data_IF_486390034390
#
_entry.id   IF_486390034390
#
_cell.length_a   1.000
_cell.length_b   1.000
_cell.length_c   1.000
_cell.angle_alpha   90.00
_cell.angle_beta   90.00
_cell.angle_gamma   90.00
#
_symmetry.space_group_name_H-M   'P 1'
#
loop_
_entity.id
_entity.type
_entity.pdbx_description
1 polymer ?
#
# COMPACT_ATOMS: atom_id res chain seq x y z
N UNK A 1 7.30 9.42 -8.86
CA UNK A 1 7.93 7.82 -8.62
C UNK A 1 8.03 8.37 -7.32
N UNK A 2 9.14 9.48 -7.25
CA UNK A 2 10.00 10.30 -6.01
C UNK A 2 9.21 10.84 -5.04
N UNK A 3 7.95 11.37 -5.08
CA UNK A 3 7.04 11.52 -4.08
C UNK A 3 6.84 10.47 -3.29
N UNK A 4 6.16 9.23 -4.24
CA UNK A 4 5.70 7.96 -3.76
C UNK A 4 6.57 6.79 -3.07
N UNK A 5 7.58 6.96 -3.55
CA UNK A 5 9.14 6.17 -2.87
C UNK A 5 9.35 6.73 -1.34
N UNK A 6 9.26 7.92 -0.97
CA UNK A 6 9.72 9.00 0.18
C UNK A 6 8.44 8.64 0.72
N UNK A 7 7.18 8.77 0.62
CA UNK A 7 6.34 8.07 1.37
C UNK A 7 5.78 6.81 1.70
N UNK A 8 6.18 6.06 0.85
CA UNK A 8 6.44 4.38 0.98
C UNK A 8 7.35 4.12 1.77
N UNK A 9 8.96 4.66 1.77
CA UNK A 9 10.14 4.43 2.55
C UNK A 9 10.38 4.47 3.78
N UNK A 10 10.17 5.97 4.04
CA UNK A 10 10.29 6.47 4.79
C UNK A 10 8.84 6.69 5.91
N UNK A 11 7.99 7.13 5.36
CA UNK A 11 6.66 7.68 6.59
C UNK A 11 6.15 5.91 6.69
N UNK A 12 5.88 5.12 5.71
CA UNK A 12 5.16 4.38 5.62
C UNK A 12 5.92 2.93 6.76
N UNK A 13 7.11 3.03 6.19
CA UNK A 13 8.29 1.85 6.44
C UNK A 13 8.76 2.33 8.28
N UNK A 14 9.66 3.14 8.00
CA UNK A 14 10.14 3.63 9.70
C UNK A 14 9.35 4.19 10.31
N UNK A 15 8.55 5.06 10.23
CA UNK A 15 7.95 5.87 11.46
C UNK A 15 6.83 4.85 11.58
N UNK A 16 6.35 3.34 11.12
CA UNK A 16 5.87 2.22 11.16
C UNK A 16 6.47 1.39 12.43
N UNK A 17 7.53 1.02 12.47
CA UNK A 17 9.34 0.41 13.06
C UNK A 17 8.83 1.10 14.83
N UNK A 18 9.15 2.55 14.29
CA UNK A 18 9.45 3.17 15.86
C UNK A 18 8.04 3.11 15.96
N UNK A 19 6.71 3.00 15.52
CA UNK A 19 5.49 3.16 16.29
C UNK A 19 5.16 2.02 17.26
N UNK A 20 5.84 0.82 16.49
CA UNK A 20 5.08 -0.64 16.85
C UNK A 20 6.06 -0.96 17.60
N UNK A 21 7.57 -0.45 17.86
CA UNK A 21 7.86 -1.14 19.02
C UNK A 21 7.89 0.31 20.21
N UNK A 22 7.24 1.53 20.28
CA UNK A 22 6.56 2.01 20.79
C UNK A 22 5.88 1.43 21.97
N UNK A 23 4.77 0.54 21.04
CA UNK A 23 3.24 -0.16 21.52
C UNK A 23 4.13 -1.20 22.16
N UNK A 24 5.04 -1.94 21.71
CA UNK A 24 5.54 -3.24 22.20
C UNK A 24 6.20 -2.90 23.85
N UNK A 25 6.93 -1.86 23.83
CA UNK A 25 7.48 -1.01 25.53
C UNK A 25 6.16 -0.62 26.19
N UNK A 26 5.01 -0.93 25.28
CA UNK A 26 3.61 0.34 26.20
C UNK A 26 2.82 -1.06 26.68
N UNK A 27 3.19 -2.31 25.71
CA UNK A 27 2.28 -3.61 26.17
C UNK A 27 2.78 -4.36 27.33
N UNK A 28 3.90 -4.47 27.45
CA UNK A 28 4.81 -5.17 28.46
C UNK A 28 4.01 -5.49 29.95
N UNK A 29 3.39 -4.32 30.18
CA UNK A 29 3.27 -4.70 31.71
C UNK A 29 1.37 -5.30 32.14
N UNK A 30 0.92 -5.33 30.76
CA UNK A 30 -0.79 -5.73 30.58
C UNK A 30 -0.50 -6.78 30.55
N UNK A 31 -2.36 -7.08 30.99
CA UNK A 31 -2.76 -8.49 30.76
C UNK A 31 -3.07 -8.88 29.18
N UNK A 32 -2.91 -10.40 28.77
CA UNK A 32 -3.22 -11.14 27.62
C UNK A 32 -4.90 -10.15 27.04
N UNK A 33 -5.37 -10.51 27.50
CA UNK A 33 -6.78 -9.57 27.15
C UNK A 33 -6.55 -8.04 26.53
N UNK A 34 -6.57 -7.59 27.62
CA UNK A 34 -5.77 -5.94 26.95
C UNK A 34 -4.71 -5.59 25.87
N UNK A 35 -3.80 -6.65 26.16
CA UNK A 35 -3.03 -6.26 24.81
C UNK A 35 -3.28 -6.89 23.55
N UNK A 36 -3.97 -8.11 23.56
CA UNK A 36 -5.28 -8.60 22.83
C UNK A 36 -5.69 -7.18 22.21
N UNK A 37 -6.51 -7.03 22.65
CA UNK A 37 -7.70 -5.62 22.19
C UNK A 37 -6.54 -4.87 21.67
N UNK A 38 -5.31 -4.25 22.32
CA UNK A 38 -4.75 -2.81 22.00
C UNK A 38 -4.28 -3.41 20.46
N UNK A 39 -3.98 -4.76 19.93
CA UNK A 39 -2.97 -5.45 19.11
C UNK A 39 -3.52 -5.36 17.62
N UNK A 40 -4.85 -5.98 18.35
CA UNK A 40 -5.90 -6.37 17.33
C UNK A 40 -6.55 -4.93 16.96
N UNK A 41 -7.04 -3.64 17.27
CA UNK A 41 -7.24 -2.09 17.52
C UNK A 41 -6.38 -1.71 16.48
N UNK A 42 -4.59 -1.65 16.67
CA UNK A 42 -3.87 -1.21 16.19
C UNK A 42 -3.73 -1.84 14.97
N UNK A 43 -4.14 -3.18 14.84
CA UNK A 43 -3.17 -3.93 13.43
C UNK A 43 -4.90 -3.59 12.78
N UNK A 44 -6.20 -3.33 12.96
CA UNK A 44 -7.47 -2.88 12.29
C UNK A 44 -6.57 -1.62 11.35
N UNK A 45 -6.61 -0.20 12.24
CA UNK A 45 -6.02 0.95 12.02
C UNK A 45 -4.94 0.74 11.07
N UNK A 46 -3.94 -0.30 10.90
CA UNK A 46 -2.74 0.10 10.42
C UNK A 46 -3.23 -0.90 8.99
N UNK A 47 -3.88 -1.92 8.55
CA UNK A 47 -4.33 -2.46 7.72
C UNK A 47 -5.32 -1.51 6.87
N UNK A 48 -6.01 -0.46 7.37
CA UNK A 48 -6.87 0.31 6.54
C UNK A 48 -5.87 1.62 5.81
N UNK A 49 -4.84 1.34 6.30
CA UNK A 49 -3.74 2.03 5.66
C UNK A 49 -3.14 1.83 4.12
N UNK A 50 -3.41 2.41 2.85
CA UNK A 50 -2.83 1.54 1.88
C UNK A 50 -1.71 1.33 1.93
N UNK A 51 -0.85 1.93 2.39
CA UNK A 51 1.00 1.98 2.42
C UNK A 51 1.67 0.95 3.35
N UNK A 52 0.83 0.78 3.74
CA UNK A 52 1.20 -0.32 5.10
C UNK A 52 0.94 -1.80 4.84
N UNK A 53 2.61 -2.85 4.58
CA UNK A 53 2.36 -4.33 4.50
C UNK A 53 1.80 -4.88 6.10
N UNK A 54 1.52 -5.49 5.65
CA UNK A 54 0.89 -6.69 7.11
C UNK A 54 1.43 -7.87 7.88
N UNK A 55 2.95 -7.58 6.70
CA UNK A 55 3.69 -8.47 7.76
C UNK A 55 4.74 -7.82 8.99
N UNK A 56 4.60 -6.32 9.24
CA UNK A 56 5.23 -5.90 10.19
C UNK A 56 4.09 -5.81 11.06
N UNK A 57 2.67 -6.08 11.25
CA UNK A 57 1.46 -6.16 12.06
C UNK A 57 1.56 -7.74 12.70
N UNK A 58 1.93 -8.77 11.51
CA UNK A 58 1.73 -10.44 12.06
C UNK A 58 2.96 -10.33 13.08
N UNK A 59 4.68 -9.84 12.47
CA UNK A 59 5.78 -9.85 13.36
C UNK A 59 5.85 -9.38 14.71
N UNK A 60 5.06 -8.04 14.47
CA UNK A 60 4.51 -7.11 16.13
C UNK A 60 3.52 -8.39 16.77
N UNK A 61 2.86 -8.98 16.14
CA UNK A 61 1.88 -9.76 17.09
C UNK A 61 2.73 -10.79 17.63
N UNK A 62 3.37 -11.28 16.85
CA UNK A 62 4.53 -12.55 17.42
C UNK A 62 5.74 -12.28 18.57
N UNK A 63 5.96 -10.94 18.66
CA UNK A 63 6.30 -10.38 19.89
C UNK A 63 5.67 -10.32 21.03
N UNK A 64 4.49 -9.35 20.72
CA UNK A 64 4.06 -8.63 21.92
C UNK A 64 2.93 -9.85 22.32
N UNK A 65 1.97 -10.31 21.56
CA UNK A 65 1.23 -11.68 22.41
C UNK A 65 1.95 -12.83 22.73
N UNK A 66 3.24 -13.29 22.42
CA UNK A 66 4.04 -14.04 22.99
C UNK A 66 4.57 -13.85 24.54
N UNK A 67 5.08 -12.86 24.35
CA UNK A 67 5.75 -12.03 25.63
C UNK A 67 5.20 -11.82 26.75
N UNK A 68 3.64 -11.50 26.13
CA UNK A 68 2.35 -11.70 27.66
C UNK A 68 1.79 -12.89 27.83
N UNK A 69 1.54 -13.38 27.11
CA UNK A 69 1.50 -15.10 26.74
C UNK A 69 1.70 -16.51 27.58
N UNK A 70 3.44 -16.18 27.35
CA UNK A 70 4.19 -17.05 27.53
C UNK A 70 3.96 -17.60 28.96
N UNK A 71 3.62 -16.54 29.87
CA UNK A 71 3.07 -16.94 32.12
C UNK A 71 2.06 -17.82 31.75
N UNK A 72 1.23 -17.83 30.84
CA UNK A 72 -0.18 -18.33 31.31
C UNK A 72 -0.47 -19.71 30.38
N UNK A 73 0.05 -19.59 29.46
CA UNK A 73 -0.37 -20.62 28.20
C UNK A 73 0.63 -21.51 27.68
N UNK A 74 1.81 -21.33 28.28
CA UNK A 74 3.56 -21.52 27.27
C UNK A 74 3.43 -21.10 26.16
N UNK A 75 4.99 -21.67 25.62
CA UNK A 75 5.42 -20.65 24.87
C UNK A 75 4.90 -20.82 23.39
N UNK A 76 4.40 -22.49 23.54
CA UNK A 76 3.92 -23.18 22.35
C UNK A 76 2.00 -22.71 22.12
N UNK A 77 1.71 -22.60 23.13
CA UNK A 77 0.26 -21.99 23.60
C UNK A 77 0.22 -20.73 23.23
N UNK A 78 1.04 -20.05 23.94
CA UNK A 78 0.96 -18.35 23.26
C UNK A 78 1.30 -17.87 21.59
N UNK A 79 2.29 -19.07 20.75
CA UNK A 79 3.00 -19.00 19.70
C UNK A 79 1.08 -18.91 18.82
N UNK A 80 0.67 -20.10 19.60
CA UNK A 80 -0.72 -20.65 18.76
C UNK A 80 -1.75 -19.61 18.96
N UNK A 81 -1.96 -18.68 20.04
CA UNK A 81 -2.74 -17.82 20.11
C UNK A 81 -2.64 -16.63 19.40
N UNK A 82 -1.24 -16.22 19.37
CA UNK A 82 -0.58 -15.04 18.54
C UNK A 82 -1.45 -15.05 17.15
N UNK A 83 -1.40 -16.70 16.40
CA UNK A 83 -1.27 -17.22 14.99
C UNK A 83 -2.99 -16.76 14.75
N UNK A 84 -3.69 -17.34 15.67
CA UNK A 84 -4.92 -17.56 15.84
C UNK A 84 -5.71 -15.92 15.90
N UNK A 85 -4.95 -15.15 16.55
CA UNK A 85 -5.50 -13.66 16.71
C UNK A 85 -5.45 -12.87 15.30
N UNK A 86 -3.94 -13.00 14.79
CA UNK A 86 -3.38 -12.40 13.50
C UNK A 86 -4.33 -13.21 12.52
N UNK A 87 -4.84 -13.99 12.18
CA UNK A 87 -5.77 -14.75 11.34
C UNK A 87 -7.54 -13.95 11.12
N UNK A 88 -7.49 -14.04 12.34
CA UNK A 88 -9.17 -13.21 12.72
C UNK A 88 -8.87 -11.94 12.16
N UNK A 89 -7.52 -11.22 12.94
CA UNK A 89 -7.61 -9.64 12.65
C UNK A 89 -7.31 -9.70 10.68
N UNK A 90 -6.57 -10.51 9.87
CA UNK A 90 -6.62 -10.63 8.94
C UNK A 90 -8.39 -10.59 8.29
N UNK A 91 -8.90 -11.40 8.53
CA UNK A 91 -10.50 -11.80 7.77
C UNK A 91 -11.31 -9.95 8.60
N UNK A 92 -11.23 -10.19 9.66
CA UNK A 92 -11.97 -8.64 10.01
C UNK A 92 -11.64 -7.48 9.19
N UNK A 93 -9.78 -7.48 8.81
CA UNK A 93 -9.39 -6.35 7.95
C UNK A 93 -10.12 -6.39 6.51
N UNK A 94 -9.74 -7.40 5.76
CA UNK A 94 -10.53 -7.78 4.51
C UNK A 94 -11.97 -7.43 4.54
N UNK A 95 -12.78 -8.07 5.73
CA UNK A 95 -14.37 -7.66 5.49
C UNK A 95 -14.39 -5.97 5.63
N UNK A 96 -14.12 -5.11 6.27
CA UNK A 96 -14.14 -4.07 6.60
C UNK A 96 -13.39 -3.32 4.92
N UNK A 97 -12.12 -3.90 4.77
CA UNK A 97 -11.86 -3.20 3.37
C UNK A 97 -13.00 -3.19 2.25
N UNK A 98 -13.24 -4.55 2.44
CA UNK A 98 -14.07 -4.92 1.14
C UNK A 98 -15.72 -4.21 1.40
N UNK A 99 -16.29 -4.56 2.50
CA UNK A 99 -17.43 -4.09 2.63
C UNK A 99 -17.95 -2.48 3.28
N UNK A 100 -16.92 -2.02 4.24
CA UNK A 100 -17.36 -0.52 4.58
C UNK A 100 -16.44 0.37 3.56
N UNK A 101 -15.32 0.15 3.01
CA UNK A 101 -14.10 0.91 1.73
C UNK A 101 -14.65 0.80 0.83
N UNK A 102 -14.41 -0.81 0.46
CA UNK A 102 -14.84 -0.72 -1.20
C UNK A 102 -15.84 -0.93 -1.93
N UNK A 103 -17.15 -1.21 -1.26
CA UNK A 103 -18.21 -0.79 -1.55
C UNK A 103 -18.63 0.50 -1.59
N UNK A 104 -18.18 1.59 -0.73
CA UNK A 104 -18.71 2.85 -0.92
C UNK A 104 -18.22 3.13 -1.49
N UNK A 105 -17.02 3.03 -1.91
CA UNK A 105 -15.86 3.98 -3.02
C UNK A 105 -16.61 3.08 -4.31
N UNK A 106 -17.04 1.78 -4.62
CA UNK A 106 -17.94 1.59 -5.93
C UNK A 106 -18.62 2.59 -6.12
N UNK A 107 -19.25 3.47 -5.80
CA UNK A 107 -20.57 4.25 -6.11
C UNK A 107 -19.55 5.66 -6.52
N UNK A 108 -18.67 5.69 -6.51
CA UNK A 108 -17.98 6.85 -7.23
C UNK A 108 -16.91 6.81 -8.40
N UNK A 109 -17.54 7.66 -9.56
CA UNK A 109 -17.09 7.06 -11.01
C UNK A 109 -15.68 7.89 -10.97
N UNK A 110 -15.20 8.65 -10.02
CA UNK A 110 -13.56 9.08 -9.92
C UNK A 110 -12.94 8.03 -9.65
N UNK A 111 -13.18 7.50 -8.54
CA UNK A 111 -12.53 6.07 -7.65
C UNK A 111 -12.56 4.62 -8.75
N UNK A 112 -13.90 4.54 -9.19
CA UNK A 112 -13.84 3.07 -10.48
C UNK A 112 -12.96 3.77 -11.82
N UNK A 113 -12.65 5.48 -12.06
CA UNK A 113 -12.32 5.64 -12.94
C UNK A 113 -10.20 5.11 -12.38
N UNK A 114 -9.78 5.83 -11.15
CA UNK A 114 -8.54 5.63 -10.16
C UNK A 114 -8.36 4.44 -10.81
N UNK A 115 -9.02 3.25 -10.59
CA UNK A 115 -8.57 2.11 -10.56
C UNK A 115 -8.52 1.66 -12.00
N UNK A 116 -9.25 2.14 -13.01
CA UNK A 116 -9.53 1.60 -14.37
C UNK A 116 -10.46 0.56 -14.33
N UNK A 117 -11.62 0.90 -13.28
CA UNK A 117 -12.69 -0.28 -13.82
C UNK A 117 -12.43 -1.17 -15.14
N UNK A 118 -12.06 -0.41 -15.77
CA UNK A 118 -12.58 -1.02 -17.44
C UNK A 118 -11.88 -1.53 -18.49
N UNK A 119 -10.38 -0.88 -17.67
CA UNK A 119 -9.20 -2.05 -18.36
C UNK A 119 -9.40 -3.73 -18.00
N UNK A 120 -8.82 -4.27 -18.72
CA UNK A 120 -8.66 -5.75 -19.55
C UNK A 120 -8.39 -6.44 -18.40
N UNK A 121 -7.31 -5.67 -17.58
CA UNK A 121 -6.53 -6.22 -16.49
C UNK A 121 -7.48 -6.54 -15.11
N UNK A 122 -8.38 -5.18 -14.85
CA UNK A 122 -9.29 -5.20 -13.84
C UNK A 122 -10.44 -5.77 -13.74
N UNK A 123 -10.97 -6.29 -15.27
CA UNK A 123 -11.88 -7.31 -15.79
C UNK A 123 -11.17 -8.88 -15.55
N UNK A 124 -10.06 -8.88 -15.88
CA UNK A 124 -9.39 -9.95 -16.06
C UNK A 124 -9.35 -10.74 -14.07
N UNK A 125 -8.86 -9.56 -13.55
CA UNK A 125 -8.88 -10.27 -11.77
C UNK A 125 -10.84 -10.48 -11.61
N UNK A 126 -11.66 -9.48 -12.16
CA UNK A 126 -13.31 -9.70 -11.87
C UNK A 126 -13.22 -11.11 -12.09
N UNK A 127 -13.12 -11.63 -13.18
CA UNK A 127 -13.05 -13.36 -13.56
C UNK A 127 -12.54 -14.02 -12.36
N UNK A 128 -10.90 -13.69 -12.37
CA UNK A 128 -10.36 -14.78 -11.47
C UNK A 128 -10.95 -14.98 -10.20
N UNK A 129 -11.53 -13.79 -9.48
CA UNK A 129 -12.22 -13.33 -8.09
C UNK A 129 -13.61 -13.78 -8.09
N UNK A 130 -13.82 -13.88 -9.53
CA UNK A 130 -15.39 -14.27 -9.37
C UNK A 130 -15.80 -15.98 -9.21
N UNK A 131 -14.36 -16.65 -9.35
CA UNK A 131 -14.18 -18.03 -9.11
C UNK A 131 -15.15 -18.78 -8.04
N UNK A 132 -15.77 -19.90 -8.40
CA UNK A 132 -16.92 -20.72 -7.66
C UNK A 132 -15.49 -21.40 -6.43
N UNK A 133 -15.64 -21.29 -5.01
CA UNK A 133 -14.45 -22.35 -4.50
C UNK A 133 -13.45 -21.30 -4.39
N UNK A 134 -12.24 -22.34 -3.84
CA UNK A 134 -11.13 -21.66 -3.40
C UNK A 134 -10.08 -22.18 -4.71
N UNK A 135 -10.37 -21.89 -5.70
CA UNK A 135 -9.06 -22.19 -7.09
C UNK A 135 -7.97 -21.46 -6.77
N UNK A 136 -6.71 -22.26 -7.32
CA UNK A 136 -5.23 -21.49 -6.95
C UNK A 136 -4.99 -20.26 -7.54
N UNK A 137 -6.17 -20.02 -8.61
CA UNK A 137 -5.84 -18.25 -9.03
C UNK A 137 -6.63 -17.25 -7.99
N UNK A 138 -7.49 -17.91 -7.67
CA UNK A 138 -7.90 -17.02 -6.62
C UNK A 138 -7.20 -16.67 -5.55
N UNK A 139 -7.00 -18.06 -4.99
CA UNK A 139 -6.11 -17.83 -3.86
C UNK A 139 -4.81 -17.08 -4.40
N UNK A 140 -4.63 -17.22 -5.04
CA UNK A 140 -3.18 -16.73 -6.06
C UNK A 140 -3.23 -15.23 -5.77
N UNK A 141 -4.59 -14.38 -6.07
CA UNK A 141 -4.16 -13.06 -6.07
C UNK A 141 -4.97 -12.72 -4.69
N UNK A 142 -6.02 -13.17 -4.02
CA UNK A 142 -6.29 -12.77 -2.90
C UNK A 142 -4.70 -13.00 -1.24
N UNK A 143 -3.81 -13.49 -2.02
CA UNK A 143 -2.76 -13.98 -0.87
C UNK A 143 -1.31 -13.21 -1.26
N UNK A 144 -1.37 -13.14 -2.78
CA UNK A 144 0.21 -12.33 -3.52
C UNK A 144 -0.09 -11.15 -3.47
N UNK A 145 -2.01 -10.53 -3.56
CA UNK A 145 -1.74 -9.24 -4.48
C UNK A 145 -1.30 -8.04 -3.09
N UNK A 146 -1.30 -7.15 -3.21
CA UNK A 146 -1.38 -6.17 -2.04
C UNK A 146 -2.29 -6.24 -1.04
N UNK A 147 -2.56 -6.59 -0.14
CA UNK A 147 -3.91 -6.28 1.48
C UNK A 147 -5.43 -5.41 0.54
N UNK A 148 -4.43 -4.57 1.39
CA UNK A 148 -5.51 -3.28 1.05
C UNK A 148 -6.28 -3.24 -0.52
N UNK A 149 -5.78 -2.88 -1.24
CA UNK A 149 -5.93 -2.63 -2.48
C UNK A 149 -6.49 -3.52 -3.38
N UNK A 150 -6.30 -5.51 -3.00
CA UNK A 150 -7.30 -6.03 -3.23
C UNK A 150 -8.36 -6.32 -2.93
N UNK A 151 -8.44 -6.19 -1.25
CA UNK A 151 -10.10 -6.45 -0.67
C UNK A 151 -10.51 -5.10 -1.10
N UNK A 152 -10.37 -3.64 -1.29
CA UNK A 152 -10.92 -2.84 -1.46
C UNK A 152 -11.65 -2.71 -2.98
N UNK A 153 -11.01 -3.00 -3.43
CA UNK A 153 -11.08 -3.93 -5.32
C UNK A 153 -12.49 -4.86 -5.27
N UNK A 154 -12.39 -5.57 -4.54
CA UNK A 154 -13.34 -6.95 -4.29
C UNK A 154 -14.47 -5.95 -4.20
N UNK A 155 -14.36 -5.12 -3.11
CA UNK A 155 -15.79 -3.97 -2.78
C UNK A 155 -16.36 -3.37 -3.39
N UNK A 156 -15.53 -2.59 -4.70
CA UNK A 156 -15.46 -1.51 -5.78
C UNK A 156 -16.30 -2.36 -7.10
N UNK A 157 -15.95 -4.19 -7.06
CA UNK A 157 -16.30 -5.11 -8.45
C UNK A 157 -17.74 -5.33 -7.47
N UNK A 158 -18.30 -5.88 -6.39
CA UNK A 158 -19.30 -6.00 -5.98
C UNK A 158 -19.05 -7.68 -5.85
N UNK A 159 -18.09 -7.88 -4.99
CA UNK A 159 -18.49 -9.16 -4.81
C UNK A 159 -18.16 -9.99 -3.68
N UNK A 160 -19.18 -11.07 -3.32
CA UNK A 160 -19.37 -11.60 -2.09
C UNK A 160 -18.42 -11.50 -1.27
N UNK A 161 -18.61 -11.03 -0.44
CA UNK A 161 -18.03 -11.21 1.13
C UNK A 161 -17.00 -12.85 1.28
N UNK A 162 -18.27 -13.66 1.33
CA UNK A 162 -17.83 -15.14 2.13
C UNK A 162 -16.95 -15.45 1.30
N UNK A 163 -17.32 -15.84 -0.06
CA UNK A 163 -16.32 -16.66 -1.06
C UNK A 163 -14.66 -15.51 -1.16
N UNK A 164 -14.30 -14.39 -0.89
CA UNK A 164 -13.48 -13.44 -0.84
C UNK A 164 -12.85 -14.13 0.43
N UNK A 165 -13.38 -14.12 1.84
CA UNK A 165 -12.67 -14.33 2.84
C UNK A 165 -12.51 -16.03 2.85
N UNK A 166 -13.11 -17.01 2.57
CA UNK A 166 -13.13 -17.90 2.54
C UNK A 166 -11.57 -18.21 0.97
N UNK A 167 -11.52 -17.39 0.35
CA UNK A 167 -10.39 -17.28 -0.49
C UNK A 167 -8.92 -16.91 0.28
N UNK A 168 -9.04 -16.29 0.76
CA UNK A 168 -7.97 -15.46 1.83
C UNK A 168 -7.46 -16.65 2.85
N UNK A 169 -8.07 -17.41 3.39
CA UNK A 169 -7.92 -18.62 4.17
C UNK A 169 -6.10 -19.14 4.13
N UNK A 170 -5.73 -19.20 3.13
CA UNK A 170 -4.57 -19.45 2.85
C UNK A 170 -3.12 -18.60 3.55
N UNK A 171 -3.77 -17.46 3.28
CA UNK A 171 -2.39 -16.55 4.29
C UNK A 171 -1.91 -16.96 5.48
N UNK A 172 -2.67 -17.99 6.05
CA UNK A 172 -1.62 -18.59 6.97
C UNK A 172 -0.04 -18.69 6.64
N UNK A 173 -0.10 -19.29 5.27
CA UNK A 173 1.03 -19.58 5.16
C UNK A 173 1.80 -18.42 4.76
N UNK A 174 1.73 -17.33 5.03
CA UNK A 174 1.87 -15.70 5.15
C UNK A 174 2.49 -15.76 6.99
N UNK A 175 1.05 -15.37 7.44
CA UNK A 175 1.27 -15.34 8.89
C UNK A 175 2.46 -16.32 9.75
N UNK A 176 1.74 -17.58 9.91
CA UNK A 176 2.81 -18.37 10.48
C UNK A 176 4.41 -18.13 10.25
N UNK A 177 5.06 -18.15 9.57
CA UNK A 177 6.42 -17.63 9.52
C UNK A 177 7.04 -16.53 10.00
N UNK A 178 5.73 -15.54 9.89
CA UNK A 178 6.12 -14.30 10.26
C UNK A 178 5.86 -13.66 11.85
N UNK A 179 5.17 -14.62 12.28
CA UNK A 179 4.67 -14.99 13.46
C UNK A 179 5.91 -15.11 14.16
N UNK A 180 6.04 -16.63 13.57
CA UNK A 180 7.29 -17.02 14.39
C UNK A 180 8.39 -16.25 14.38
N UNK A 181 9.19 -15.28 13.62
CA UNK A 181 9.59 -14.79 12.95
C UNK A 181 9.87 -13.62 14.39
N UNK A 182 8.75 -13.23 14.36
CA UNK A 182 8.59 -12.48 15.79
C UNK A 182 9.01 -13.11 17.42
N UNK A 183 8.22 -14.24 17.19
CA UNK A 183 8.47 -14.89 18.55
C UNK A 183 9.77 -15.37 18.96
N UNK A 184 10.34 -15.60 17.74
CA UNK A 184 12.00 -15.95 17.95
C UNK A 184 13.00 -14.42 18.39
N UNK A 185 12.22 -13.59 17.24
CA UNK A 185 13.32 -12.35 17.84
C UNK A 185 12.88 -12.12 19.60
N UNK A 186 11.86 -12.58 19.95
CA UNK A 186 11.21 -11.94 21.39
C UNK A 186 12.19 -12.89 21.66
N UNK A 187 12.30 -14.17 21.79
CA UNK A 187 12.68 -15.17 22.48
C UNK A 187 14.13 -14.95 22.34
N UNK A 188 15.23 -14.35 21.72
CA UNK A 188 16.41 -13.80 21.31
C UNK A 188 17.00 -12.85 22.12
N UNK A 189 15.79 -11.96 22.85
CA UNK A 189 15.95 -10.96 24.12
C UNK A 189 15.54 -11.47 25.18
N UNK A 190 15.97 -12.83 25.50
CA UNK A 190 15.33 -13.50 26.61
C UNK A 190 16.67 -13.95 27.08
N UNK A 191 17.90 -13.48 28.42
CA UNK A 191 18.95 -13.79 29.20
C UNK A 191 18.49 -14.29 30.44
N UNK A 192 19.13 -15.65 30.27
CA UNK A 192 19.53 -16.26 31.86
C UNK A 192 20.09 -14.92 32.89
N UNK A 193 19.78 -15.66 34.26
CA UNK A 193 20.34 -14.80 35.64
C UNK A 193 22.55 -14.16 35.50
N UNK A 194 22.54 -15.84 34.28
CA UNK A 194 24.24 -15.34 33.90
C UNK A 194 24.92 -14.63 32.88
N UNK A 195 23.57 -13.75 32.18
CA UNK A 195 23.66 -13.40 30.90
C UNK A 195 23.81 -13.93 29.59
N UNK A 196 23.71 -15.41 29.84
CA UNK A 196 23.91 -16.11 29.00
C UNK A 196 22.48 -15.99 27.82
N UNK A 197 22.24 -16.14 26.95
CA UNK A 197 20.71 -16.44 26.14
C UNK A 197 20.04 -18.01 26.49
N UNK A 198 18.77 -16.83 26.71
CA UNK A 198 17.82 -18.32 27.59
C UNK A 198 17.20 -19.22 26.34
N UNK A 199 17.51 -18.63 25.11
CA UNK A 199 17.20 -20.15 23.62
C UNK A 199 18.12 -19.19 22.66
N UNK A 200 19.66 -19.94 22.72
CA UNK A 200 20.41 -19.43 21.74
C UNK A 200 20.32 -19.76 20.12
N UNK A 201 19.47 -20.68 19.95
CA UNK A 201 18.78 -21.22 18.53
C UNK A 201 17.94 -19.88 18.01
N UNK A 202 17.37 -19.02 18.72
CA UNK A 202 16.38 -18.24 17.94
C UNK A 202 16.48 -17.74 17.56
N UNK A 203 17.71 -17.02 17.02
CA UNK A 203 17.70 -16.25 16.06
C UNK A 203 18.49 -17.01 14.77
N UNK A 204 18.57 -17.93 14.83
CA UNK A 204 18.83 -19.21 14.04
C UNK A 204 17.18 -19.33 13.16
N UNK A 205 16.86 -19.70 14.13
CA UNK A 205 15.53 -20.21 13.99
C UNK A 205 14.80 -19.09 13.19
N UNK A 206 14.70 -17.57 13.93
CA UNK A 206 14.40 -15.99 13.59
C UNK A 206 14.51 -15.78 11.95
N UNK A 207 16.23 -15.98 11.52
CA UNK A 207 16.12 -16.03 10.20
C UNK A 207 15.13 -17.09 9.48
N UNK A 208 15.17 -18.18 9.60
CA UNK A 208 14.96 -19.26 9.03
C UNK A 208 13.38 -18.75 8.68
N UNK A 209 12.47 -18.88 9.88
CA UNK A 209 11.46 -17.88 9.38
C UNK A 209 10.86 -17.05 8.71
N UNK A 210 12.20 -16.10 8.61
CA UNK A 210 11.86 -14.37 7.68
C UNK A 210 12.40 -14.86 6.23
N UNK A 211 13.17 -15.81 5.84
CA UNK A 211 13.54 -16.70 4.45
C UNK A 211 12.53 -17.36 4.16
N UNK A 212 10.86 -17.99 4.97
CA UNK A 212 10.07 -18.60 4.42
C UNK A 212 8.86 -17.81 4.33
N UNK A 213 9.01 -16.45 5.07
CA UNK A 213 7.81 -15.35 5.07
C UNK A 213 8.20 -14.71 3.36
N UNK A 214 9.55 -14.17 3.32
CA UNK A 214 9.93 -13.59 2.33
C UNK A 214 9.58 -14.42 0.78
N UNK A 215 10.30 -16.03 1.08
CA UNK A 215 10.33 -16.56 -0.21
C UNK A 215 8.20 -17.13 -0.69
N UNK A 216 7.56 -17.12 0.61
CA UNK A 216 6.14 -17.34 0.32
C UNK A 216 5.48 -16.20 -0.19
N UNK A 217 6.02 -15.12 0.56
CA UNK A 217 5.50 -13.78 -0.08
C UNK A 217 5.61 -13.08 -1.62
N UNK A 218 6.95 -13.80 -1.77
CA UNK A 218 7.45 -14.06 -3.36
C UNK A 218 6.13 -14.90 -4.20
N UNK A 219 6.65 -15.85 -4.32
CA UNK A 219 5.93 -16.51 -4.77
C UNK A 219 4.28 -16.08 -4.83
N UNK A 220 3.54 -15.78 -4.06
CA UNK A 220 1.98 -15.70 -4.22
C UNK A 220 2.12 -14.57 -5.28
N UNK A 221 3.01 -13.96 -4.79
CA UNK A 221 2.68 -12.20 -5.72
C UNK A 221 3.04 -12.56 -7.18
N UNK A 222 4.22 -13.23 -7.77
CA UNK A 222 4.55 -14.39 -9.19
C UNK A 222 2.89 -14.95 -9.11
N UNK A 223 2.67 -15.88 -8.60
CA UNK A 223 1.26 -16.44 -8.62
C UNK A 223 0.46 -15.62 -8.90
N UNK A 224 -0.31 -14.68 -8.18
CA UNK A 224 -0.90 -13.49 -8.42
C UNK A 224 -1.00 -13.23 -10.18
N UNK A 225 0.17 -12.68 -10.58
CA UNK A 225 0.88 -11.95 -11.57
C UNK A 225 0.56 -13.24 -12.83
N UNK A 226 0.51 -14.20 -12.49
CA UNK A 226 0.57 -15.29 -13.33
C UNK A 226 -0.85 -15.99 -13.69
N UNK A 227 -1.76 -15.50 -12.30
CA UNK A 227 -3.12 -15.83 -12.63
C UNK A 227 -3.69 -15.04 -13.19
N UNK A 228 -3.78 -13.73 -13.25
CA UNK A 228 -3.88 -12.55 -14.10
C UNK A 228 -3.68 -12.91 -15.56
N UNK A 229 -2.28 -13.13 -15.88
CA UNK A 229 -1.96 -13.15 -17.36
C UNK A 229 -2.48 -14.26 -18.08
N UNK A 230 -2.68 -15.50 -17.39
CA UNK A 230 -3.27 -16.49 -18.08
C UNK A 230 -4.51 -16.26 -18.12
N UNK A 231 -5.67 -15.58 -17.47
CA UNK A 231 -6.78 -15.16 -17.45
C UNK A 231 -6.59 -14.58 -18.79
N UNK A 232 -6.14 -13.29 -19.04
CA UNK A 232 -6.00 -12.48 -19.76
C UNK A 232 -6.14 -12.96 -21.16
N UNK A 233 -5.14 -14.09 -21.14
CA UNK A 233 -4.35 -15.54 -22.42
C UNK A 233 -5.48 -16.31 -22.83
N UNK A 234 -5.88 -16.60 -21.41
CA UNK A 234 -7.02 -17.58 -21.77
C UNK A 234 -8.79 -17.65 -21.78
N UNK A 235 -9.23 -16.50 -21.31
CA UNK A 235 -10.68 -16.31 -20.53
C UNK A 235 -11.22 -15.06 -21.55
N UNK A 236 -10.59 -14.44 -22.63
CA UNK A 236 -10.97 -13.10 -23.19
C UNK A 236 -12.31 -13.38 -23.32
N UNK A 237 -13.18 -14.29 -23.96
CA UNK A 237 -14.71 -14.30 -23.89
C UNK A 237 -15.11 -14.08 -22.77
N UNK A 238 -15.24 -14.29 -21.77
CA UNK A 238 -15.41 -14.06 -20.11
C UNK A 238 -15.03 -12.92 -19.76
N UNK A 239 -13.97 -12.06 -20.16
CA UNK A 239 -13.50 -10.89 -19.86
C UNK A 239 -14.48 -9.42 -20.64
N UNK A 240 -14.48 -10.19 -22.02
CA UNK A 240 -15.25 -9.49 -23.11
C UNK A 240 -17.09 -9.46 -22.54
N UNK A 241 -17.31 -10.25 -22.30
CA UNK A 241 -18.82 -10.24 -21.27
C UNK A 241 -19.14 -9.59 -20.13
N UNK A 242 -18.58 -9.11 -19.46
CA UNK A 242 -18.14 -8.40 -18.44
C UNK A 242 -18.78 -6.99 -19.48
N UNK A 243 -19.73 -6.30 -18.76
CA UNK A 243 -20.30 -5.03 -19.64
C UNK A 243 -19.46 -3.73 -19.06
N UNK A 244 -19.29 -3.04 -20.55
CA UNK A 244 -18.40 -1.53 -20.00
C UNK A 244 -19.07 -0.66 -18.82
N UNK A 245 -18.11 -0.18 -18.05
CA UNK A 245 -19.00 0.95 -17.30
C UNK A 245 -19.12 1.72 -18.07
N UNK A 246 -20.07 2.89 -18.92
CA UNK A 246 -20.63 3.96 -19.40
C UNK A 246 -20.11 5.01 -19.03
N UNK A 247 -20.69 5.16 -17.71
CA UNK A 247 -20.30 6.37 -16.89
C UNK A 247 -18.70 6.63 -16.65
N UNK A 248 -18.19 5.53 -16.17
CA UNK A 248 -16.51 5.60 -16.35
C UNK A 248 -15.92 6.04 -17.96
N UNK A 249 -16.66 5.34 -18.61
CA UNK A 249 -16.11 5.05 -20.37
C UNK A 249 -16.20 6.77 -20.83
N UNK A 250 -17.51 7.59 -19.92
CA UNK A 250 -17.39 8.76 -20.71
C UNK A 250 -16.33 9.60 -19.85
N UNK A 251 -16.14 9.54 -18.91
CA UNK A 251 -15.48 10.30 -17.91
C UNK A 251 -13.69 9.97 -18.33
N UNK A 252 -13.47 9.09 -18.75
CA UNK A 252 -12.13 8.63 -19.47
C UNK A 252 -11.83 9.43 -20.88
N UNK A 253 -13.42 9.60 -21.37
CA UNK A 253 -13.14 9.85 -22.88
C UNK A 253 -12.80 11.90 -22.21
N UNK A 254 -13.73 12.16 -21.42
CA UNK A 254 -13.73 13.66 -21.22
C UNK A 254 -12.24 13.96 -20.88
N UNK A 255 -11.48 12.90 -19.36
CA UNK A 255 -10.05 13.11 -18.91
C UNK A 255 -9.22 13.46 -19.92
N UNK A 256 -9.30 12.61 -21.03
CA UNK A 256 -7.88 12.29 -22.19
C UNK A 256 -9.01 13.68 -23.09
N UNK A 257 -9.84 14.20 -23.29
CA UNK A 257 -9.63 15.43 -24.01
C UNK A 257 -8.59 16.70 -23.27
N UNK A 258 -9.30 16.93 -22.20
CA UNK A 258 -8.24 17.45 -20.77
C UNK A 258 -7.26 17.42 -20.79
N UNK A 259 -6.43 16.04 -20.96
CA UNK A 259 -5.00 15.73 -20.77
C UNK A 259 -4.49 15.73 -21.92
N UNK A 260 -5.17 15.91 -23.27
CA UNK A 260 -4.59 16.25 -24.46
C UNK A 260 -4.17 17.51 -24.58
N UNK A 261 -5.01 18.59 -24.54
CA UNK A 261 -5.09 20.13 -23.77
C UNK A 261 -4.07 20.28 -23.03
N UNK A 262 -3.54 19.66 -22.02
CA UNK A 262 -3.15 19.98 -20.94
C UNK A 262 -1.61 19.82 -21.67
N UNK A 263 -1.06 18.66 -22.68
CA UNK A 263 0.11 18.25 -23.03
C UNK A 263 0.87 19.33 -23.71
N UNK A 264 -0.73 20.05 -24.45
CA UNK A 264 -0.13 20.83 -25.39
C UNK A 264 0.28 22.33 -25.03
N UNK A 265 -0.38 22.79 -23.70
CA UNK A 265 -0.66 23.60 -22.76
C UNK A 265 0.87 23.59 -22.21
N UNK A 266 1.08 23.27 -22.05
CA UNK A 266 2.46 22.67 -21.58
C UNK A 266 3.64 22.15 -21.71
N UNK A 267 3.62 22.14 -22.98
CA UNK A 267 4.76 21.58 -23.88
C UNK A 267 6.01 22.61 -23.88
N UNK A 268 6.93 22.16 -24.28
CA UNK A 268 8.47 22.54 -23.39
C UNK A 268 8.88 24.31 -23.88
N UNK A 269 7.95 24.37 -25.53
CA UNK A 269 7.68 25.73 -26.20
C UNK A 269 7.29 26.73 -25.53
N UNK A 270 5.94 26.13 -25.30
CA UNK A 270 5.38 26.97 -24.47
C UNK A 270 5.13 27.41 -23.16
N UNK A 271 6.18 27.08 -22.13
CA UNK A 271 6.50 26.75 -21.04
C UNK A 271 7.52 28.26 -20.94
N UNK A 272 6.85 29.22 -19.87
CA UNK A 272 7.98 30.55 -19.78
C UNK A 272 8.98 30.05 -18.66
N UNK A 273 10.08 30.33 -18.92
CA UNK A 273 11.72 30.43 -18.84
C UNK A 273 11.45 29.87 -17.24
N UNK A 274 11.06 30.87 -16.67
CA UNK A 274 10.66 30.92 -15.06
C UNK A 274 10.28 29.50 -14.43
N UNK A 275 8.86 29.50 -15.08
CA UNK A 275 8.41 27.76 -15.09
C UNK A 275 9.11 26.73 -15.27
N UNK A 276 10.18 26.49 -16.46
CA UNK A 276 11.01 25.65 -16.59
C UNK A 276 12.18 25.76 -15.45
N UNK A 277 12.78 26.62 -15.20
CA UNK A 277 13.39 26.68 -14.32
C UNK A 277 12.95 25.96 -13.06
N UNK A 278 12.08 25.94 -12.52
CA UNK A 278 11.57 25.82 -11.69
C UNK A 278 11.00 24.05 -11.69
N UNK A 279 10.61 23.46 -12.73
CA UNK A 279 10.74 22.42 -12.84
C UNK A 279 12.08 21.91 -13.36
N UNK A 280 13.26 22.27 -13.93
CA UNK A 280 14.56 21.60 -13.55
C UNK A 280 14.89 21.70 -11.96
N UNK A 281 14.92 22.51 -11.61
CA UNK A 281 15.20 22.76 -9.83
C UNK A 281 14.49 21.76 -9.05
N UNK A 282 13.04 21.82 -9.46
CA UNK A 282 12.15 20.52 -8.78
C UNK A 282 12.30 19.01 -9.10
N UNK A 283 13.19 18.51 -10.28
CA UNK A 283 13.57 17.54 -10.54
C UNK A 283 15.06 17.05 -10.19
N UNK A 284 15.79 18.25 -10.29
CA UNK A 284 17.13 18.10 -9.36
C UNK A 284 17.38 17.66 -7.83
N UNK A 285 15.93 18.36 -7.29
CA UNK A 285 15.90 18.42 -6.04
C UNK A 285 15.53 16.39 -5.66
N UNK A 286 14.32 16.80 -6.32
CA UNK A 286 13.76 15.19 -6.53
C UNK A 286 14.84 13.84 -6.42
N UNK A 287 15.70 14.67 -7.13
CA UNK A 287 17.00 13.32 -8.06
C UNK A 287 17.64 13.42 -6.70
N UNK A 288 18.04 14.70 -6.40
CA UNK A 288 19.29 14.19 -5.11
C UNK A 288 18.48 13.96 -3.75
N UNK A 289 17.54 13.94 -3.58
CA UNK A 289 16.77 13.12 -2.18
C UNK A 289 16.34 12.15 -2.09
N UNK A 290 16.38 11.28 -3.71
CA UNK A 290 16.02 9.80 -4.35
C UNK A 290 17.32 9.23 -3.68
N UNK A 291 18.29 9.69 -4.40
CA UNK A 291 19.54 9.27 -4.47
C UNK A 291 20.37 9.35 -3.02
N UNK A 292 19.89 10.11 -2.34
CA UNK A 292 20.38 10.34 -0.83
C UNK A 292 19.77 9.35 0.22
N UNK A 293 18.79 8.99 -0.34
CA UNK A 293 17.89 7.86 0.41
C UNK A 293 17.90 6.84 0.02
N UNK A 294 18.52 6.55 -0.75
CA UNK A 294 18.96 5.11 -1.99
C UNK A 294 20.22 4.92 -1.14
N UNK A 295 21.40 5.78 -1.69
CA UNK A 295 22.89 5.54 -1.78
C UNK A 295 23.00 5.53 -0.21
N UNK A 296 22.91 6.75 0.56
CA UNK A 296 23.11 6.74 1.69
C UNK A 296 22.52 6.76 3.10
N UNK A 297 21.40 5.74 3.06
CA UNK A 297 20.31 5.18 3.85
C UNK A 297 21.00 5.44 5.01
N UNK A 298 22.03 4.40 5.47
CA UNK A 298 22.38 4.50 7.09
C UNK A 298 23.28 5.49 7.06
N UNK A 299 23.33 6.95 6.56
CA UNK A 299 23.66 8.42 6.62
C UNK A 299 22.40 9.24 6.66
N UNK A 300 21.32 8.54 6.02
CA UNK A 300 20.08 9.82 6.42
C UNK A 300 19.43 9.15 7.45
N UNK A 301 19.42 7.94 8.38
CA UNK A 301 18.37 7.33 9.06
C UNK A 301 19.33 5.98 9.87
N UNK A 302 19.21 6.57 11.27
CA UNK A 302 19.67 5.50 11.92
C UNK A 302 18.77 4.28 12.29
N UNK A 303 19.84 3.49 12.15
CA UNK A 303 19.56 1.94 12.72
C UNK A 303 18.46 1.42 13.53
N UNK A 304 16.91 1.00 13.42
CA UNK A 304 15.91 0.80 14.51
C UNK A 304 15.43 -0.27 13.98
N UNK A 305 15.08 -1.21 14.93
CA UNK A 305 14.74 -2.51 14.81
C UNK A 305 13.34 -2.25 16.22
N UNK A 306 12.15 -3.40 15.89
CA UNK A 306 10.97 -3.26 16.23
C UNK A 306 11.58 -3.86 17.70
N UNK A 307 12.48 -4.38 18.00
CA UNK A 307 12.96 -4.60 19.70
C UNK A 307 13.72 -3.42 20.47
N UNK A 308 13.80 -2.32 19.40
CA UNK A 308 14.87 -1.59 20.51
C UNK A 308 13.50 -0.56 20.85
N UNK A 309 14.06 -0.19 22.35
CA UNK A 309 13.27 1.07 23.12
C UNK A 309 13.81 2.71 22.36
N UNK A 310 12.85 3.22 22.01
CA UNK A 310 12.97 4.60 21.87
C UNK A 310 13.92 5.45 22.66
N UNK A 311 13.56 5.11 24.18
CA UNK A 311 14.83 5.73 25.13
C UNK A 311 15.94 5.35 24.83
N UNK A 312 17.07 4.40 24.33
CA UNK A 312 18.31 4.25 24.65
C UNK A 312 18.77 4.26 23.00
N UNK A 313 17.54 3.95 22.18
CA UNK A 313 18.09 3.62 20.83
C UNK A 313 18.08 5.19 20.13
N UNK A 314 16.84 5.95 20.61
CA UNK A 314 16.42 7.62 20.00
C UNK A 314 17.48 8.40 20.82
N UNK A 315 17.43 8.30 22.19
CA UNK A 315 17.96 9.24 23.20
C UNK A 315 16.50 9.99 23.63
N UNK A 316 15.20 9.23 23.72
CA UNK A 316 14.07 9.13 23.94
C UNK A 316 13.09 10.47 23.05
N UNK A 317 13.65 10.28 21.94
CA UNK A 317 13.33 10.90 20.86
C UNK A 317 12.59 10.57 19.90
N UNK A 318 11.67 10.28 19.24
CA UNK A 318 11.20 9.11 18.03
C UNK A 318 12.25 10.12 16.65
N UNK A 319 11.86 11.68 16.78
CA UNK A 319 12.72 12.28 15.15
C UNK A 319 14.48 12.29 15.50
N UNK A 320 14.74 11.39 15.99
CA UNK A 320 16.27 11.28 16.08
C UNK A 320 16.36 10.20 15.63
N UNK A 321 15.28 9.52 14.72
CA UNK A 321 15.79 8.25 13.66
C UNK A 321 16.23 8.92 12.23
N UNK A 322 15.96 10.54 12.06
CA UNK A 322 16.38 11.04 11.51
C UNK A 322 17.60 11.46 11.56
N UNK A 323 18.55 11.39 10.44
CA UNK A 323 19.87 11.82 10.67
C UNK A 323 20.38 13.37 10.18
N UNK A 324 21.25 14.32 10.12
CA UNK A 324 21.31 15.12 9.49
C UNK A 324 21.47 15.11 8.13
N UNK A 325 21.71 14.12 7.22
CA UNK A 325 21.92 14.49 5.67
C UNK A 325 20.92 13.51 5.63
N UNK A 326 19.69 12.67 6.06
CA UNK A 326 18.33 12.55 5.97
C UNK A 326 17.29 13.95 6.30
N UNK A 327 17.70 14.66 7.13
CA UNK A 327 17.02 15.92 7.12
C UNK A 327 17.42 16.73 5.59
N UNK A 328 18.37 16.78 5.19
CA UNK A 328 18.64 17.63 3.64
C UNK A 328 17.73 17.00 2.70
N UNK A 329 17.93 15.13 2.85
CA UNK A 329 17.26 14.50 1.83
C UNK A 329 15.17 14.87 1.93
N UNK A 330 15.08 15.32 2.95
CA UNK A 330 13.53 15.40 3.62
C UNK A 330 13.52 16.72 3.25
N UNK A 331 13.85 17.70 3.19
CA UNK A 331 14.32 19.21 2.56
C UNK A 331 14.40 19.37 1.24
N UNK A 332 15.22 18.37 0.71
CA UNK A 332 14.62 18.67 -1.03
C UNK A 332 13.72 17.69 -1.33
N UNK A 333 13.21 16.76 -0.66
CA UNK A 333 11.36 16.25 -1.37
C UNK A 333 11.13 17.48 -1.10
N UNK A 334 10.43 18.65 -0.03
CA UNK A 334 9.56 19.44 0.57
C UNK A 334 10.24 20.34 -0.56
N UNK A 335 11.01 20.85 -1.19
CA UNK A 335 11.48 21.67 -2.13
C UNK A 335 11.29 21.51 -3.49
N UNK A 336 11.59 20.20 -3.82
CA UNK A 336 10.91 19.84 -5.02
C UNK A 336 9.56 19.78 -5.59
N UNK A 337 8.80 19.39 -3.96
CA UNK A 337 7.25 19.19 -4.19
C UNK A 337 6.69 20.66 -4.04
N UNK A 338 7.00 21.72 -3.57
CA UNK A 338 6.51 22.81 -3.24
C UNK A 338 6.64 23.40 -5.17
N UNK A 339 7.93 23.21 -5.64
CA UNK A 339 8.29 23.90 -6.84
C UNK A 339 7.20 23.22 -8.22
N UNK A 340 7.34 21.52 -7.84
CA UNK A 340 6.31 21.10 -8.81
C UNK A 340 4.84 21.77 -8.60
N UNK A 341 4.39 20.63 -7.15
CA UNK A 341 2.66 20.96 -7.22
C UNK A 341 2.48 22.20 -6.89
N UNK A 342 3.16 23.41 -6.27
CA UNK A 342 2.80 24.72 -5.55
C UNK A 342 3.23 25.65 -7.00
N UNK A 343 3.95 25.66 -7.65
CA UNK A 343 4.44 26.34 -8.86
C UNK A 343 4.20 26.38 -10.27
N UNK A 344 4.65 24.72 -11.06
CA UNK A 344 4.19 24.53 -11.93
C UNK A 344 3.14 23.84 -12.29
N UNK A 345 2.21 23.01 -11.51
CA UNK A 345 1.06 22.48 -11.31
C UNK A 345 -0.02 23.80 -11.19
N UNK A 346 -0.12 24.77 -10.42
CA UNK A 346 -0.94 25.88 -10.38
C UNK A 346 -0.82 26.43 -11.78
N UNK A 347 0.28 27.13 -12.22
CA UNK A 347 0.50 27.42 -13.92
C UNK A 347 -0.25 26.93 -14.82
N UNK A 348 0.12 25.39 -15.05
CA UNK A 348 -0.24 24.34 -15.65
C UNK A 348 -1.41 24.48 -15.96
N UNK A 349 -2.48 23.89 -14.85
CA UNK A 349 -3.62 23.96 -14.57
C UNK A 349 -5.09 25.25 -15.44
N UNK A 350 -3.74 26.86 -14.81
CA UNK A 350 -4.38 27.91 -15.36
C UNK A 350 -4.38 27.68 -16.48
N UNK A 351 -3.23 27.42 -17.48
CA UNK A 351 -3.32 27.21 -18.96
C UNK A 351 -4.37 26.68 -19.63
N UNK A 352 -4.31 25.11 -18.85
CA UNK A 352 -5.27 23.81 -19.17
C UNK A 352 -6.50 24.79 -19.34
N UNK A 353 -7.20 25.45 -18.19
CA UNK A 353 -8.22 26.09 -17.87
C UNK A 353 -8.45 26.92 -18.91
N UNK A 354 -7.51 27.90 -19.34
CA UNK A 354 -7.92 29.08 -20.22
C UNK A 354 -7.97 28.38 -21.51
N UNK A 355 -6.87 27.45 -22.20
CA UNK A 355 -7.25 26.66 -23.64
C UNK A 355 -8.32 26.15 -23.57
N UNK A 356 -8.87 25.33 -22.73
CA UNK A 356 -10.26 24.51 -22.74
C UNK A 356 -11.42 25.83 -23.31
N UNK A 357 -11.67 26.57 -22.49
CA UNK A 357 -12.53 28.02 -22.52
C UNK A 357 -12.28 28.65 -24.43
N UNK A 358 -11.13 28.86 -24.53
CA UNK A 358 -10.86 28.92 -26.01
C UNK A 358 -11.38 28.31 -27.19
N UNK A 359 -11.40 27.10 -26.43
CA UNK A 359 -11.50 26.36 -27.71
C UNK A 359 -13.18 26.03 -27.36
N UNK A 360 -14.03 25.56 -26.32
CA UNK A 360 -15.18 25.83 -26.31
C UNK A 360 -15.82 26.91 -26.53
N UNK A 361 -14.86 28.55 -26.94
CA UNK A 361 -15.79 29.48 -27.47
C UNK A 361 -15.69 29.31 -29.02
N UNK A 362 -14.66 28.84 -29.59
CA UNK A 362 -14.72 28.27 -30.88
C UNK A 362 -15.62 27.14 -31.67
N UNK A 363 -16.20 26.33 -30.64
CA UNK A 363 -16.88 25.28 -30.84
C UNK A 363 -18.44 25.89 -31.18
N UNK A 364 -18.79 27.04 -30.16
CA UNK A 364 -20.00 27.50 -30.66
C UNK A 364 -19.96 28.67 -31.91
N UNK A 365 -18.97 28.65 -31.97
CA UNK A 365 -18.73 30.10 -32.72
C UNK A 365 -18.77 29.63 -34.12
N UNK A 366 -18.71 28.08 -34.33
CA UNK A 366 -18.91 27.13 -35.68
C UNK A 366 -20.10 27.22 -36.65
N UNK A 367 -20.47 28.19 -37.28
CA UNK A 367 -21.77 27.63 -38.33
C UNK A 367 -21.95 26.71 -38.40
N UNK A 368 -22.81 25.56 -38.18
CA UNK A 368 -23.39 24.43 -38.69
C UNK A 368 -22.91 24.14 -40.37
N UNK A 369 -22.76 23.28 -41.27
CA UNK A 369 -22.15 23.06 -42.54
C UNK A 369 -23.78 23.23 -43.26
N UNK A 370 -23.70 23.48 -44.19
CA UNK A 370 -24.77 23.46 -45.47
C UNK A 370 -25.03 21.95 -45.32
N UNK A 371 -24.34 20.91 -45.24
CA UNK A 371 -24.52 19.51 -45.40
C UNK A 371 -25.31 19.44 -44.12
N UNK A 372 -24.73 19.61 -42.53
CA UNK A 372 -25.83 19.64 -41.04
C UNK A 372 -26.61 19.76 -41.23
N UNK A 373 -26.98 21.14 -41.50
CA UNK A 373 -28.42 21.87 -41.34
C UNK A 373 -29.31 20.71 -42.31
N UNK A 374 -28.92 20.32 -43.32
CA UNK A 374 -29.75 19.71 -44.28
C UNK A 374 -30.17 18.44 -43.63
N UNK A 375 -29.84 17.79 -42.58
CA UNK A 375 -29.87 16.75 -42.22
C UNK A 375 -30.94 16.62 -41.26
N UNK A 376 -30.95 17.81 -40.33
CA UNK A 376 -31.91 18.49 -39.22
C UNK A 376 -33.31 18.84 -39.93
N UNK A 377 -33.20 18.92 -41.04
CA UNK A 377 -34.89 19.87 -41.88
C UNK A 377 -35.19 18.51 -42.66
#
# INVERSE_FOLDING_TARGET
WGIGYVFLNVLASKLTTVFLSWLIERTSDMDIPAVTLIVFGVGMVLFMLPPIPGLPIYLTAGIVLVSVGMTSMGLVGAIGYAFGVSLVLKLCACSVQQALIGAQLGGNIGIRQLVSINSEGVRAMRVVLSDRGMTARKVAVLVGGPDWPVSVLCGILGLDLLPVLVGTIPVVALIVPTVLCGSFAYMGSLENEDGSDLYPWSDTMGAVASAFSAGAMFYFTLSAAGAVKSTLANDQLQIDAIPMDEEVAEADAAAQKKASVYGQATSWHNVPILVKLCLILSALAMMGCVYLLVLFNAQCFREYDLMYTIREHLGGKWYNIVLPLGQWALGFFVVSYLLLAGVFEAWAKRQTAKALREMESAEETTPLTASEAATYA
#
